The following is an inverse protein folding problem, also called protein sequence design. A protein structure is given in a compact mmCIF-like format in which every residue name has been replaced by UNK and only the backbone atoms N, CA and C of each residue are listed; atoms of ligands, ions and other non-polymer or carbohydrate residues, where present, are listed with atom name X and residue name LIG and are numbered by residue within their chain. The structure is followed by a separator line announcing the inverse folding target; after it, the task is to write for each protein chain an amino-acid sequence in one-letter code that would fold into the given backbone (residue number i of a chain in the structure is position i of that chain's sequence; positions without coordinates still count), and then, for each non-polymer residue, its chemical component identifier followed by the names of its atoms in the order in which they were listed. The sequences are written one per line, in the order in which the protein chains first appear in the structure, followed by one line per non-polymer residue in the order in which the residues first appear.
data_IF_242342725571
#
_entry.id   IF_242342725571
#
_cell.length_a   1.000
_cell.length_b   1.000
_cell.length_c   1.000
_cell.angle_alpha   90.00
_cell.angle_beta   90.00
_cell.angle_gamma   90.00
#
_symmetry.space_group_name_H-M   'P 1'
#
loop_
_entity.id
_entity.type
_entity.pdbx_description
1 polymer ?
#
# COMPACT_ATOMS: atom_id res chain seq x y z
N UNK A 1 -25.80 19.85 40.42
CA UNK A 1 -24.67 18.09 40.34
C UNK A 1 -23.78 18.45 39.23
N UNK A 2 -24.15 19.44 38.14
CA UNK A 2 -24.07 19.48 36.63
C UNK A 2 -22.60 20.47 36.36
N UNK A 3 -21.98 21.14 37.46
CA UNK A 3 -20.98 22.37 37.60
C UNK A 3 -19.52 21.56 37.81
N UNK A 4 -19.32 20.53 38.48
CA UNK A 4 -18.13 20.05 38.48
C UNK A 4 -17.33 19.19 38.13
N UNK A 5 -17.83 18.83 36.61
CA UNK A 5 -17.07 18.06 35.83
C UNK A 5 -16.38 18.98 34.53
N UNK A 6 -16.32 20.48 34.98
CA UNK A 6 -15.75 21.29 34.04
C UNK A 6 -14.32 21.76 34.00
N UNK A 7 -14.24 21.49 35.21
CA UNK A 7 -12.65 21.91 36.34
C UNK A 7 -11.77 20.95 35.12
N UNK A 8 -10.61 21.01 34.96
CA UNK A 8 -9.67 20.18 34.55
C UNK A 8 -9.68 19.38 33.20
N UNK A 9 -10.06 19.78 32.16
CA UNK A 9 -9.52 18.85 30.90
C UNK A 9 -8.37 19.72 30.32
N UNK A 10 -7.40 19.56 30.86
CA UNK A 10 -6.10 20.14 30.12
C UNK A 10 -6.49 19.60 29.07
N UNK A 11 -6.71 21.15 27.81
CA UNK A 11 -6.54 20.62 26.58
C UNK A 11 -5.24 20.30 26.08
N UNK A 12 -5.53 19.20 24.73
CA UNK A 12 -4.30 18.68 24.36
C UNK A 12 -3.62 19.60 23.19
N UNK A 13 -2.39 19.54 23.11
CA UNK A 13 -1.45 20.35 22.23
C UNK A 13 -1.91 19.94 20.74
N UNK A 14 -2.26 18.47 20.76
CA UNK A 14 -2.74 18.06 19.22
C UNK A 14 -3.61 16.71 19.44
N UNK A 15 -5.11 17.10 18.54
CA UNK A 15 -5.90 15.89 18.10
C UNK A 15 -5.47 15.68 17.14
N UNK A 16 -4.95 14.03 17.15
CA UNK A 16 -4.35 13.56 15.48
C UNK A 16 -5.58 12.56 15.15
N UNK A 17 -6.49 12.70 13.79
CA UNK A 17 -7.70 12.35 13.71
C UNK A 17 -7.31 10.78 12.94
N UNK A 18 -6.92 9.77 12.89
CA UNK A 18 -6.44 8.70 12.45
C UNK A 18 -5.40 7.73 13.11
N UNK A 19 -6.09 6.38 13.71
CA UNK A 19 -4.59 5.96 14.47
C UNK A 19 -3.89 5.03 13.24
N UNK A 20 -3.85 5.48 12.10
CA UNK A 20 -2.90 4.38 11.06
C UNK A 20 -1.15 5.31 11.11
N UNK A 21 -0.57 4.62 10.50
CA UNK A 21 1.13 4.83 10.62
C UNK A 21 1.03 6.60 10.55
N UNK A 22 0.52 7.44 9.64
CA UNK A 22 0.63 8.51 9.21
C UNK A 22 0.16 9.69 11.04
N UNK A 23 -0.27 9.20 11.76
CA UNK A 23 -1.05 9.46 12.73
C UNK A 23 -0.20 8.95 13.99
N UNK A 24 0.15 8.07 13.95
CA UNK A 24 1.13 7.26 14.83
C UNK A 24 2.72 8.20 14.88
N UNK A 25 3.12 8.39 13.53
CA UNK A 25 4.31 8.79 13.76
C UNK A 25 4.38 10.05 14.75
N UNK A 26 3.04 10.83 13.52
CA UNK A 26 3.08 12.32 14.06
C UNK A 26 2.87 12.56 15.91
N UNK A 27 2.18 11.50 16.07
CA UNK A 27 1.83 11.63 17.47
C UNK A 27 3.43 11.33 18.42
N UNK A 28 3.65 10.11 18.12
CA UNK A 28 5.20 9.81 18.62
C UNK A 28 6.11 10.94 18.62
N UNK A 29 6.55 11.71 17.22
CA UNK A 29 7.01 12.73 17.49
C UNK A 29 7.22 14.02 18.30
N UNK A 30 5.33 14.09 18.31
CA UNK A 30 4.64 15.44 19.00
C UNK A 30 5.19 14.67 20.44
N UNK A 31 4.83 13.91 20.81
CA UNK A 31 4.95 13.23 22.20
C UNK A 31 6.63 13.79 22.52
N UNK A 32 7.51 13.52 21.61
CA UNK A 32 9.12 13.09 22.04
C UNK A 32 9.63 14.65 22.07
N UNK A 33 8.70 15.50 21.79
CA UNK A 33 8.78 16.94 22.04
C UNK A 33 8.46 17.60 23.29
N UNK A 34 7.10 16.88 24.11
CA UNK A 34 6.88 17.13 25.08
C UNK A 34 5.70 17.61 25.01
N UNK A 35 5.04 17.48 23.74
CA UNK A 35 3.90 17.85 23.61
C UNK A 35 2.43 16.74 23.91
N UNK A 36 1.62 17.18 24.34
CA UNK A 36 0.45 16.52 25.01
C UNK A 36 -0.75 16.22 23.41
N UNK A 37 -1.09 14.68 23.41
CA UNK A 37 -1.86 14.21 21.99
C UNK A 37 -2.57 13.47 22.29
N UNK A 38 -4.44 13.47 21.72
CA UNK A 38 -4.92 12.66 21.60
C UNK A 38 -5.06 12.10 20.51
N UNK A 39 -5.01 10.81 20.07
CA UNK A 39 -5.53 10.64 19.13
C UNK A 39 -7.12 9.52 18.83
N UNK A 40 -7.44 9.64 17.71
CA UNK A 40 -8.81 9.00 17.76
C UNK A 40 -8.54 8.34 16.22
N UNK A 41 -9.64 7.47 16.21
CA UNK A 41 -10.12 6.53 14.98
C UNK A 41 -11.30 5.69 15.09
N UNK A 42 -11.90 6.17 13.99
CA UNK A 42 -13.43 5.46 13.95
C UNK A 42 -13.58 3.92 13.92
N UNK A 43 -12.31 3.23 13.46
CA UNK A 43 -12.08 1.70 13.05
C UNK A 43 -12.01 1.62 14.79
N UNK A 44 -12.37 0.10 15.17
CA UNK A 44 -11.81 -0.28 16.81
C UNK A 44 -10.98 -0.65 16.74
N UNK A 45 -9.65 -0.52 15.61
CA UNK A 45 -8.22 -0.99 15.74
C UNK A 45 -7.34 0.42 15.47
N UNK A 46 -6.45 0.11 16.07
CA UNK A 46 -5.04 0.90 15.66
C UNK A 46 -4.48 0.39 14.03
N UNK A 47 -3.61 1.10 13.50
CA UNK A 47 -2.57 0.66 12.53
C UNK A 47 -3.32 1.07 11.13
N UNK A 48 -4.90 1.64 11.26
CA UNK A 48 -5.31 2.03 9.87
C UNK A 48 -5.33 0.74 8.73
N UNK A 49 -4.59 1.01 7.45
CA UNK A 49 -4.74 0.02 6.38
C UNK A 49 -3.43 -1.15 6.56
N UNK A 50 -2.45 -0.81 7.37
CA UNK A 50 -1.62 -1.91 7.64
C UNK A 50 -2.14 -2.58 9.32
N UNK A 51 -2.69 -2.53 9.50
CA UNK A 51 -3.76 -3.61 10.24
C UNK A 51 -3.27 -5.21 9.98
N UNK A 52 -2.39 -5.47 11.17
CA UNK A 52 -2.34 -6.84 11.03
C UNK A 52 -2.61 -7.97 12.52
N UNK A 53 -3.61 -9.08 11.81
CA UNK A 53 -3.95 -9.71 13.32
C UNK A 53 -3.32 -11.03 13.21
N UNK A 54 -3.27 -11.77 13.96
CA UNK A 54 -2.64 -13.08 14.06
C UNK A 54 -4.12 -13.68 14.13
N UNK A 55 -3.81 -14.74 13.36
CA UNK A 55 -4.82 -15.74 13.55
C UNK A 55 -4.35 -17.26 12.63
N UNK A 56 -4.88 -18.13 13.69
CA UNK A 56 -3.91 -19.58 12.99
C UNK A 56 -2.57 -19.44 13.39
N UNK A 57 -1.89 -18.73 13.94
CA UNK A 57 -0.47 -18.16 14.38
C UNK A 57 -0.07 -17.45 12.94
N UNK A 58 -0.34 -17.28 11.92
CA UNK A 58 -0.19 -16.55 11.07
C UNK A 58 -0.45 -14.84 11.19
N UNK A 59 0.40 -14.06 11.03
CA UNK A 59 0.26 -12.59 10.77
C UNK A 59 -0.01 -12.40 9.21
N UNK A 60 -2.16 -12.01 9.78
CA UNK A 60 -2.74 -11.94 8.39
C UNK A 60 -3.01 -10.31 8.26
N UNK A 61 -2.42 -9.62 7.34
CA UNK A 61 -2.44 -8.33 7.02
C UNK A 61 -3.71 -7.91 6.33
N UNK A 62 -4.83 -7.28 7.17
CA UNK A 62 -6.18 -7.22 6.38
C UNK A 62 -6.71 -6.86 5.56
N UNK A 63 -6.33 -5.68 5.12
CA UNK A 63 -6.49 -4.73 4.07
C UNK A 63 -5.31 -4.74 3.21
N UNK A 64 -4.31 -5.82 2.71
CA UNK A 64 -3.70 -6.45 1.71
C UNK A 64 -2.26 -6.44 2.19
N UNK A 65 -1.29 -6.51 1.22
CA UNK A 65 -0.03 -6.98 1.79
C UNK A 65 1.01 -5.79 1.76
N UNK A 66 1.36 -5.76 2.92
CA UNK A 66 1.92 -3.80 3.63
C UNK A 66 3.22 -4.78 3.53
N UNK A 67 4.73 -4.39 2.14
CA UNK A 67 6.01 -4.68 2.57
C UNK A 67 6.56 -3.08 3.18
N UNK A 68 7.42 -3.32 4.31
CA UNK A 68 8.06 -1.86 4.32
C UNK A 68 9.69 -1.80 2.90
N UNK A 69 9.79 -0.65 2.89
CA UNK A 69 10.82 -0.44 1.58
C UNK A 69 11.30 1.17 1.90
N UNK A 70 12.86 0.86 2.16
CA UNK A 70 12.96 2.82 1.67
C UNK A 70 14.60 2.93 1.44
N UNK A 71 14.62 3.95 0.94
CA UNK A 71 16.24 4.20 0.54
C UNK A 71 17.28 4.76 1.77
N UNK A 72 16.47 5.71 2.65
CA UNK A 72 16.12 6.24 3.62
C UNK A 72 16.75 5.76 5.02
N UNK A 73 18.00 5.64 5.10
CA UNK A 73 18.79 5.45 6.52
C UNK A 73 18.44 6.04 7.97
N UNK A 74 17.71 7.11 7.57
CA UNK A 74 16.85 7.67 9.03
C UNK A 74 16.00 7.06 9.20
N UNK A 75 14.37 7.11 8.08
CA UNK A 75 13.23 6.21 8.07
C UNK A 75 13.52 4.74 8.86
N UNK A 76 14.36 4.09 8.38
CA UNK A 76 14.54 2.70 8.42
C UNK A 76 15.52 2.63 10.16
N UNK A 77 15.77 3.63 10.20
CA UNK A 77 16.57 3.76 11.83
C UNK A 77 15.43 3.90 12.41
N UNK A 78 14.39 4.83 12.30
CA UNK A 78 13.37 5.17 13.36
C UNK A 78 12.50 4.03 13.30
N UNK A 79 12.29 3.51 12.17
CA UNK A 79 11.05 2.62 12.61
C UNK A 79 11.21 0.92 13.59
N UNK A 80 12.80 0.80 13.20
CA UNK A 80 13.38 -0.05 13.85
C UNK A 80 13.66 -0.04 15.60
N UNK A 81 13.25 1.40 16.10
CA UNK A 81 13.16 1.29 17.30
C UNK A 81 12.13 0.88 17.76
N UNK A 82 10.90 0.47 16.79
CA UNK A 82 9.51 0.15 17.89
C UNK A 82 8.83 -0.97 16.98
N UNK A 83 10.14 -1.61 16.69
CA UNK A 83 9.92 -3.07 16.23
C UNK A 83 11.66 -3.90 15.28
N UNK A 84 11.40 -5.35 15.70
CA UNK A 84 12.80 -5.54 15.09
C UNK A 84 11.52 -6.60 13.02
N UNK A 85 12.68 -5.88 12.10
CA UNK A 85 12.34 -6.60 10.80
C UNK A 85 12.67 -7.59 10.29
N UNK A 86 12.21 -8.48 9.85
CA UNK A 86 12.71 -9.59 9.37
C UNK A 86 13.27 -9.21 7.86
N UNK A 87 13.64 -10.29 7.38
CA UNK A 87 14.33 -10.49 5.71
C UNK A 87 13.43 -10.29 4.64
N UNK A 88 12.56 -10.49 4.85
CA UNK A 88 11.59 -10.45 3.92
C UNK A 88 11.71 -9.57 2.59
N UNK A 89 11.90 -10.24 1.50
CA UNK A 89 12.23 -10.03 0.00
C UNK A 89 11.11 -10.05 -0.74
N UNK A 90 10.51 -9.33 -1.29
CA UNK A 90 9.17 -8.94 -1.74
C UNK A 90 9.46 -9.57 -3.16
N UNK A 91 9.00 -10.96 -3.53
CA UNK A 91 9.57 -11.53 -5.25
C UNK A 91 7.57 -12.41 -5.44
N UNK A 92 6.86 -11.46 -6.17
CA UNK A 92 5.58 -11.74 -6.30
C UNK A 92 5.77 -12.30 -7.70
N UNK A 93 5.12 -13.47 -7.83
CA UNK A 93 4.57 -14.15 -9.35
C UNK A 93 2.87 -13.89 -9.62
N UNK A 94 3.28 -13.65 -10.67
CA UNK A 94 2.01 -13.45 -11.96
C UNK A 94 1.30 -14.90 -11.93
N UNK A 95 0.22 -15.40 -12.17
CA UNK A 95 -0.64 -16.45 -12.78
C UNK A 95 -1.49 -15.70 -14.08
N UNK A 96 -1.14 -16.39 -14.92
CA UNK A 96 -1.63 -15.91 -16.20
C UNK A 96 -2.46 -17.61 -16.50
N UNK A 97 -3.82 -17.71 -16.25
CA UNK A 97 -4.12 -19.30 -16.81
C UNK A 97 -3.34 -20.36 -16.38
N UNK A 98 -3.27 -20.38 -15.40
CA UNK A 98 -1.91 -21.49 -14.82
C UNK A 98 -0.53 -20.98 -15.52
N UNK A 99 -0.28 -20.55 -16.90
CA UNK A 99 1.58 -19.73 -16.86
C UNK A 99 1.97 -18.56 -15.45
N UNK A 100 2.99 -19.10 -14.63
CA UNK A 100 3.04 -18.68 -14.36
C UNK A 100 4.75 -17.82 -14.55
N UNK A 101 4.87 -16.34 -14.18
CA UNK A 101 6.01 -15.32 -14.37
C UNK A 101 5.99 -14.48 -13.21
N UNK A 102 7.66 -14.48 -13.56
CA UNK A 102 8.14 -13.92 -12.22
C UNK A 102 7.85 -12.33 -11.95
N UNK A 103 7.85 -11.35 -11.34
CA UNK A 103 7.73 -10.00 -11.23
C UNK A 103 8.89 -9.56 -10.30
N UNK A 104 9.02 -8.31 -10.74
CA UNK A 104 8.90 -7.15 -12.01
C UNK A 104 9.36 -8.28 -12.87
N UNK A 105 8.90 -7.30 -14.18
CA UNK A 105 9.57 -7.88 -15.53
C UNK A 105 10.88 -8.03 -15.53
N UNK A 106 11.22 -9.02 -15.61
CA UNK A 106 12.81 -9.21 -15.45
C UNK A 106 13.52 -10.43 -16.22
N UNK A 107 14.30 -10.96 -16.63
CA UNK A 107 14.89 -11.38 -17.43
C UNK A 107 14.03 -12.97 -17.43
N UNK A 108 13.79 -13.60 -15.89
CA UNK A 108 13.06 -14.52 -15.96
C UNK A 108 11.82 -14.86 -16.82
N UNK A 109 11.03 -13.64 -16.52
CA UNK A 109 10.01 -13.48 -17.33
C UNK A 109 9.73 -13.27 -18.65
N UNK A 110 11.28 -12.91 -19.09
CA UNK A 110 11.20 -12.90 -20.92
C UNK A 110 11.67 -14.16 -21.01
N UNK A 111 12.40 -14.80 -20.28
CA UNK A 111 12.90 -16.37 -20.82
C UNK A 111 11.94 -16.93 -20.94
N UNK A 112 11.10 -17.18 -19.87
CA UNK A 112 9.25 -17.76 -19.55
C UNK A 112 8.28 -17.41 -20.95
N UNK A 113 8.21 -16.28 -21.15
CA UNK A 113 7.79 -15.65 -22.05
C UNK A 113 8.02 -15.95 -23.66
N UNK A 114 9.15 -15.75 -23.79
CA UNK A 114 9.75 -16.02 -25.67
C UNK A 114 11.04 -16.90 -25.65
N UNK A 115 11.54 -17.56 -24.66
CA UNK A 115 12.65 -18.43 -24.76
C UNK A 115 14.07 -18.30 -24.64
N UNK A 116 14.14 -16.10 -24.99
CA UNK A 116 15.39 -15.51 -24.61
C UNK A 116 16.09 -15.95 -23.62
N UNK A 117 17.43 -15.96 -23.69
CA UNK A 117 18.66 -16.07 -22.46
C UNK A 117 19.41 -14.67 -22.16
N UNK A 118 19.14 -13.97 -23.13
CA UNK A 118 20.48 -12.70 -23.09
C UNK A 118 19.51 -11.52 -23.03
N UNK A 119 20.05 -10.55 -22.35
CA UNK A 119 19.46 -8.99 -22.17
C UNK A 119 19.22 -8.31 -23.93
N UNK A 120 20.22 -8.68 -24.63
CA UNK A 120 20.09 -8.49 -25.89
C UNK A 120 18.97 -8.66 -26.67
N UNK A 121 18.58 -10.29 -26.70
CA UNK A 121 17.44 -10.98 -27.14
C UNK A 121 16.29 -10.54 -26.83
N UNK A 122 16.34 -10.45 -25.12
CA UNK A 122 14.86 -9.64 -24.50
C UNK A 122 14.52 -8.11 -25.17
N UNK A 123 15.77 -7.35 -25.03
CA UNK A 123 15.16 -5.77 -25.58
C UNK A 123 14.86 -6.15 -26.94
N UNK A 124 15.80 -6.69 -27.81
CA UNK A 124 15.10 -6.75 -29.31
C UNK A 124 13.75 -7.07 -29.56
N UNK A 125 13.12 -8.36 -28.49
CA UNK A 125 11.90 -8.76 -28.44
C UNK A 125 10.65 -7.69 -27.99
N UNK A 126 11.29 -7.14 -27.00
CA UNK A 126 10.63 -5.71 -26.85
C UNK A 126 10.55 -4.48 -27.66
N UNK A 127 11.27 -4.16 -28.47
CA UNK A 127 11.57 -3.12 -29.86
C UNK A 127 10.51 -4.06 -30.50
N UNK A 128 11.13 -5.08 -31.28
CA UNK A 128 10.05 -5.62 -32.05
C UNK A 128 9.10 -5.49 -32.22
N UNK A 129 7.85 -6.01 -30.59
CA UNK A 129 6.54 -5.86 -30.83
C UNK A 129 5.91 -4.11 -30.26
N UNK A 130 6.60 -3.11 -30.27
CA UNK A 130 6.80 -1.83 -29.96
C UNK A 130 6.79 -1.38 -30.91
N UNK A 131 7.90 -1.47 -32.03
CA UNK A 131 7.39 -1.44 -33.65
C UNK A 131 6.17 -1.64 -34.33
N UNK A 132 5.87 -2.93 -34.16
CA UNK A 132 4.72 -3.52 -34.41
C UNK A 132 3.34 -3.13 -34.35
N UNK A 133 3.28 -2.80 -33.05
CA UNK A 133 2.10 -1.81 -32.40
C UNK A 133 1.97 -0.19 -33.24
N UNK A 134 3.16 0.52 -33.73
CA UNK A 134 3.75 1.28 -34.40
C UNK A 134 2.85 2.62 -33.19
N UNK A 135 2.82 2.74 -32.32
CA UNK A 135 2.51 3.69 -30.73
C UNK A 135 3.06 4.37 -30.81
N UNK A 136 3.36 5.61 -31.63
CA UNK A 136 3.83 6.60 -31.62
C UNK A 136 3.44 7.88 -29.94
N UNK A 137 2.31 8.57 -29.88
CA UNK A 137 1.76 8.93 -28.98
C UNK A 137 0.66 8.31 -28.72
N UNK A 138 0.65 7.74 -26.90
CA UNK A 138 -0.34 6.70 -26.46
C UNK A 138 -1.23 7.64 -25.81
N UNK A 139 -2.56 7.70 -26.34
CA UNK A 139 -3.72 8.33 -25.71
C UNK A 139 -4.26 7.89 -24.87
N UNK A 140 -4.34 6.64 -24.58
CA UNK A 140 -4.84 6.00 -22.85
C UNK A 140 -3.58 4.88 -22.44
N UNK A 141 -4.37 3.99 -21.40
CA UNK A 141 -2.86 3.64 -20.61
C UNK A 141 -2.84 2.06 -21.57
N UNK A 142 -3.65 1.49 -22.49
CA UNK A 142 -3.10 0.37 -23.13
C UNK A 142 -2.32 0.61 -24.18
N UNK A 143 -2.43 1.69 -24.93
CA UNK A 143 -1.19 2.16 -25.96
C UNK A 143 -0.02 2.94 -25.08
N UNK A 144 0.06 3.10 -23.86
CA UNK A 144 1.18 3.58 -23.18
C UNK A 144 1.72 2.23 -23.04
N UNK A 145 1.27 1.20 -21.95
CA UNK A 145 1.48 -0.08 -22.04
C UNK A 145 2.28 -0.91 -22.61
N UNK A 146 2.07 -1.01 -23.81
CA UNK A 146 2.00 -1.59 -25.05
C UNK A 146 3.54 -0.62 -25.63
N UNK A 147 3.22 0.81 -25.44
CA UNK A 147 4.85 1.71 -25.91
C UNK A 147 5.90 1.14 -25.23
N UNK A 148 5.15 0.82 -23.93
CA UNK A 148 6.74 0.51 -22.70
C UNK A 148 6.97 -0.73 -22.80
N UNK A 149 6.52 -1.82 -23.03
CA UNK A 149 6.49 -3.17 -22.59
C UNK A 149 6.24 -3.96 -23.80
N UNK A 150 5.75 -3.64 -24.88
CA UNK A 150 5.56 -3.99 -25.98
C UNK A 150 3.85 -5.48 -25.63
N UNK A 151 3.43 -5.68 -26.72
CA UNK A 151 2.30 -6.43 -26.62
C UNK A 151 2.00 -7.33 -25.57
N UNK A 152 2.62 -8.67 -25.49
CA UNK A 152 2.58 -10.05 -25.09
C UNK A 152 2.74 -9.60 -23.05
N UNK A 153 3.23 -9.19 -22.97
CA UNK A 153 3.91 -8.36 -21.39
C UNK A 153 2.26 -7.86 -21.40
N UNK A 154 1.96 -6.75 -21.64
CA UNK A 154 0.80 -5.91 -21.54
C UNK A 154 -0.50 -7.37 -21.95
N UNK A 155 -0.53 -8.05 -22.86
CA UNK A 155 -1.88 -8.41 -22.36
C UNK A 155 -1.98 -9.80 -22.06
N UNK A 156 -0.64 -10.25 -21.34
CA UNK A 156 -0.64 -11.45 -19.98
C UNK A 156 -1.00 -11.10 -18.94
N UNK A 157 0.27 -9.67 -18.36
CA UNK A 157 0.39 -9.67 -17.39
C UNK A 157 -0.37 -8.46 -16.38
N UNK A 158 -0.83 -7.23 -17.91
CA UNK A 158 -1.06 -5.85 -17.58
C UNK A 158 -2.45 -5.70 -17.53
N UNK A 159 -3.50 -5.91 -18.35
CA UNK A 159 -4.36 -5.75 -18.96
C UNK A 159 -5.35 -5.89 -17.53
N UNK A 160 -5.49 -7.70 -17.32
CA UNK A 160 -6.54 -8.38 -17.01
C UNK A 160 -6.20 -7.70 -15.42
N UNK A 161 -5.03 -7.55 -15.11
CA UNK A 161 -4.83 -7.15 -13.79
C UNK A 161 -5.24 -5.86 -13.42
N UNK A 162 -5.01 -4.87 -14.29
CA UNK A 162 -5.46 -3.38 -14.36
C UNK A 162 -6.74 -3.26 -14.74
N UNK A 163 -7.49 -4.12 -15.75
CA UNK A 163 -8.73 -3.95 -15.12
C UNK A 163 -9.72 -3.91 -13.79
N UNK A 164 -9.39 -5.50 -13.46
CA UNK A 164 -9.86 -5.65 -12.21
C UNK A 164 -10.05 -4.58 -11.29
N UNK A 165 -8.46 -4.12 -10.90
CA UNK A 165 -7.89 -3.37 -10.04
C UNK A 165 -8.86 -1.58 -10.35
N UNK A 166 -9.33 -1.35 -11.57
CA UNK A 166 -9.66 -0.14 -12.18
C UNK A 166 -11.49 -0.33 -12.19
N UNK A 167 -11.82 -1.54 -12.36
CA UNK A 167 -13.34 -1.99 -13.05
C UNK A 167 -13.48 -1.16 -14.14
N UNK A 168 -12.24 -0.69 -15.26
CA UNK A 168 -12.68 -0.31 -16.36
C UNK A 168 -12.03 -0.96 -17.29
N UNK A 169 -12.17 -1.20 -18.41
CA UNK A 169 -11.06 -1.05 -19.52
C UNK A 169 -9.76 -0.69 -20.03
N UNK A 170 -8.80 -0.93 -20.40
CA UNK A 170 -7.71 -0.32 -20.36
C UNK A 170 -7.54 1.15 -21.16
N UNK A 171 -8.21 0.53 -22.71
CA UNK A 171 -7.88 1.82 -23.56
C UNK A 171 -9.41 3.14 -23.01
N UNK A 172 -9.54 3.15 -21.67
CA UNK A 172 -10.91 4.07 -20.97
C UNK A 172 -9.78 4.47 -19.93
N UNK A 173 -9.09 4.44 -19.45
CA UNK A 173 -8.12 4.64 -18.33
C UNK A 173 -7.19 5.46 -18.97
N UNK A 174 -6.53 6.97 -18.42
CA UNK A 174 -5.69 7.51 -18.55
C UNK A 174 -4.15 7.33 -18.66
N UNK A 175 -3.40 7.45 -20.29
CA UNK A 175 -1.99 7.12 -20.18
C UNK A 175 -1.11 7.55 -18.69
N UNK A 176 -1.41 8.06 -18.12
CA UNK A 176 -0.41 8.98 -16.58
C UNK A 176 -0.58 7.83 -16.14
N UNK A 177 -1.69 6.54 -15.99
CA UNK A 177 -1.77 5.83 -14.69
C UNK A 177 -0.27 4.65 -14.62
N UNK A 178 0.03 4.93 -16.13
CA UNK A 178 1.64 4.04 -16.31
C UNK A 178 2.24 4.41 -16.98
N UNK A 179 2.89 5.55 -16.18
CA UNK A 179 3.89 6.36 -16.95
C UNK A 179 5.15 5.79 -17.07
N UNK A 180 5.72 4.78 -16.01
CA UNK A 180 6.62 4.12 -16.15
C UNK A 180 6.20 2.42 -16.00
N UNK A 181 7.07 1.39 -16.30
CA UNK A 181 7.01 0.12 -16.33
C UNK A 181 8.52 -0.22 -15.71
N UNK A 182 8.70 -0.88 -15.07
CA UNK A 182 10.18 -1.92 -14.45
C UNK A 182 10.32 -2.37 -15.65
N UNK A 183 11.19 -2.98 -16.80
CA UNK A 183 11.81 -3.67 -17.17
C UNK A 183 13.14 -3.60 -16.97
N UNK A 184 13.68 -5.09 -16.14
CA UNK A 184 14.94 -5.27 -16.07
C UNK A 184 15.51 -5.89 -16.79
N UNK A 185 16.44 -5.90 -17.00
CA UNK A 185 17.22 -7.11 -18.35
C UNK A 185 18.36 -7.49 -17.38
N UNK A 186 17.85 -8.08 -16.40
CA UNK A 186 18.93 -8.73 -15.40
C UNK A 186 17.80 -9.80 -14.42
N UNK A 187 18.76 -10.88 -13.91
CA UNK A 187 17.68 -11.89 -13.66
C UNK A 187 17.61 -11.79 -11.74
N UNK A 188 16.86 -10.80 -11.83
CA UNK A 188 16.40 -10.39 -10.15
C UNK A 188 14.63 -10.29 -10.03
N UNK A 189 14.31 -11.23 -9.15
CA UNK A 189 13.14 -11.22 -8.65
C UNK A 189 12.60 -9.56 -8.00
N UNK A 190 13.55 -9.51 -6.75
CA UNK A 190 12.86 -8.27 -6.00
C UNK A 190 12.57 -7.14 -6.19
N UNK A 191 11.17 -7.32 -6.15
CA UNK A 191 10.23 -6.15 -6.53
C UNK A 191 10.61 -5.06 -6.46
N UNK A 192 11.36 -4.68 -5.47
CA UNK A 192 12.07 -2.91 -4.64
C UNK A 192 13.55 -3.20 -4.85
N UNK A 193 13.95 -1.86 -5.30
CA UNK A 193 15.02 -1.57 -5.63
C UNK A 193 15.79 -0.54 -4.36
N UNK A 194 14.98 -0.97 -3.02
CA UNK A 194 15.00 -0.43 -2.16
C UNK A 194 16.23 -1.00 -1.00
N UNK A 195 17.48 -0.21 -0.63
CA UNK A 195 18.23 -0.58 0.04
C UNK A 195 17.84 -1.70 1.41
N UNK A 196 16.77 -0.84 1.99
CA UNK A 196 16.03 -1.93 3.18
C UNK A 196 14.92 -2.05 3.03
N UNK A 197 14.28 -3.01 3.39
CA UNK A 197 13.08 -4.33 3.13
C UNK A 197 12.73 -5.10 4.24
N UNK A 198 11.86 -4.97 4.52
CA UNK A 198 10.96 -6.37 5.28
C UNK A 198 9.47 -5.96 6.00
N UNK A 199 9.49 -7.15 6.77
CA UNK A 199 8.07 -7.26 7.76
C UNK A 199 8.20 -6.71 9.23
N UNK A 200 7.12 -6.22 9.65
CA UNK A 200 8.03 -6.18 11.41
C UNK A 200 7.88 -7.57 11.81
N UNK A 201 8.35 -8.25 12.55
CA UNK A 201 8.01 -9.42 13.45
C UNK A 201 7.35 -8.61 14.30
N UNK A 202 6.11 -9.88 14.39
CA UNK A 202 4.84 -9.69 15.43
C UNK A 202 4.16 -8.74 14.51
N UNK A 203 3.84 -8.24 13.44
CA UNK A 203 3.36 -7.45 12.45
C UNK A 203 3.27 -6.04 12.73
N UNK A 204 2.28 -5.47 12.01
CA UNK A 204 2.23 -3.83 12.00
C UNK A 204 1.63 -3.01 13.08
N UNK A 205 0.55 -4.05 13.49
CA UNK A 205 -0.35 -3.13 14.41
C UNK A 205 0.65 -3.32 15.88
N UNK A 206 1.01 -4.40 16.39
CA UNK A 206 2.36 -3.95 17.33
C UNK A 206 3.37 -3.26 17.37
N UNK A 207 3.96 -2.97 16.04
CA UNK A 207 4.72 -1.61 15.69
C UNK A 207 4.27 -0.24 16.23
N UNK A 208 2.76 -0.56 15.81
CA UNK A 208 2.07 1.02 15.66
C UNK A 208 1.85 1.31 16.89
N UNK A 209 1.44 0.04 17.79
CA UNK A 209 1.25 0.26 19.56
C UNK A 209 2.15 0.76 19.95
N UNK A 210 3.39 0.07 19.82
CA UNK A 210 4.91 0.53 20.44
C UNK A 210 4.92 1.97 19.83
N UNK A 211 4.40 2.41 18.81
CA UNK A 211 5.01 4.02 18.62
C UNK A 211 3.65 4.83 19.13
N UNK A 212 2.39 4.68 19.94
CA UNK A 212 1.52 5.01 20.76
C UNK A 212 1.52 4.76 22.15
N UNK A 213 2.95 4.03 22.40
CA UNK A 213 2.75 3.53 24.06
C UNK A 213 2.68 5.38 25.10
N UNK A 214 2.03 5.14 25.91
CA UNK A 214 1.94 6.40 26.50
C UNK A 214 1.18 7.71 25.88
N UNK A 215 0.35 7.80 24.73
CA UNK A 215 -0.51 8.27 24.10
C UNK A 215 -1.88 8.37 24.32
N UNK A 216 -2.58 8.70 24.77
CA UNK A 216 -4.11 8.35 24.93
C UNK A 216 -5.13 8.74 23.36
N UNK A 217 -5.07 7.61 23.41
CA UNK A 217 -6.08 6.84 21.98
C UNK A 217 -7.32 6.32 22.34
N UNK A 218 -8.57 6.78 21.41
CA UNK A 218 -9.76 6.35 22.04
C UNK A 218 -9.83 6.01 19.93
N UNK A 219 -10.79 4.88 20.03
CA UNK A 219 -11.50 4.18 19.14
C UNK A 219 -12.56 4.19 18.98
N UNK A 220 -12.87 3.58 17.61
CA UNK A 220 -14.87 3.73 17.75
C UNK A 220 -15.28 5.03 17.71
N UNK A 221 -14.55 5.83 17.60
CA UNK A 221 -15.20 7.59 17.40
C UNK A 221 -14.70 7.69 15.91
N UNK A 222 -15.98 8.46 15.40
CA UNK A 222 -16.00 9.10 13.69
C UNK A 222 -15.65 10.55 14.46
N UNK A 223 -14.76 11.03 14.10
CA UNK A 223 -14.34 12.75 13.99
C UNK A 223 -15.88 13.60 13.91
N UNK A 224 -16.44 13.24 12.29
CA UNK A 224 -17.34 13.93 11.98
C UNK A 224 -18.51 13.66 13.06
N UNK A 225 -19.24 13.05 14.36
CA UNK A 225 -20.09 12.83 14.61
C UNK A 225 -20.10 13.65 15.68
N UNK A 226 -19.03 14.90 16.64
CA UNK A 226 -19.16 15.66 17.37
C UNK A 226 -17.86 16.62 16.98
N UNK A 227 -17.47 16.91 15.88
CA UNK A 227 -16.70 17.95 15.35
C UNK A 227 -15.94 18.76 16.32
N UNK A 228 -16.84 19.76 16.33
CA UNK A 228 -16.77 20.42 17.58
C UNK A 228 -16.62 20.57 18.55
N UNK A 229 -16.56 19.66 19.29
CA UNK A 229 -16.38 18.75 20.70
C UNK A 229 -14.94 18.64 20.61
N UNK A 230 -14.89 17.68 19.31
CA UNK A 230 -13.44 17.09 19.26
C UNK A 230 -12.48 18.37 18.61
N UNK A 231 -12.82 19.53 18.06
CA UNK A 231 -11.75 20.80 17.82
C UNK A 231 -11.57 21.65 19.21
N UNK A 232 -12.43 21.22 20.04
CA UNK A 232 -12.37 22.03 21.38
C UNK A 232 -11.45 21.48 22.16
N UNK A 233 -11.09 20.32 22.09
CA UNK A 233 -10.35 19.33 22.85
C UNK A 233 -8.62 19.79 22.75
N UNK A 234 -8.23 20.06 21.64
CA UNK A 234 -6.94 20.46 20.96
C UNK A 234 -6.55 21.98 20.59
N UNK A 235 -5.55 22.37 20.76
CA UNK A 235 -5.11 23.62 20.27
C UNK A 235 -5.17 23.49 18.64
N UNK A 236 -4.28 22.10 17.90
CA UNK A 236 -4.63 21.96 16.58
C UNK A 236 -4.81 20.36 16.58
N UNK A 237 -5.89 20.77 14.99
CA UNK A 237 -6.00 19.34 14.72
C UNK A 237 -4.82 19.12 13.51
N UNK A 238 -4.80 17.39 13.75
CA UNK A 238 -4.09 16.77 12.40
C UNK A 238 -4.86 15.58 11.75
N UNK A 239 -5.41 15.99 10.73
CA UNK A 239 -6.44 15.14 10.12
C UNK A 239 -5.56 14.51 9.14
N UNK A 240 -5.86 13.29 9.16
CA UNK A 240 -5.59 11.78 8.25
C UNK A 240 -6.71 11.04 7.69
N UNK A 241 -7.58 11.41 7.68
CA UNK A 241 -8.79 10.99 7.17
C UNK A 241 -8.73 11.49 4.97
N UNK A 242 -9.84 11.51 4.60
CA UNK A 242 -10.22 11.84 3.21
C UNK A 242 -10.45 13.62 3.14
N UNK A 243 -9.42 14.57 2.44
CA UNK A 243 -9.51 15.81 2.45
C UNK A 243 -10.45 16.74 2.23
N UNK A 244 -11.50 15.59 1.14
CA UNK A 244 -12.59 16.32 0.60
C UNK A 244 -13.63 16.27 1.64
N UNK A 245 -13.75 15.34 2.50
CA UNK A 245 -14.43 15.02 3.51
C UNK A 245 -14.36 16.27 4.68
N UNK A 246 -13.05 16.04 4.74
CA UNK A 246 -12.95 17.24 5.60
C UNK A 246 -13.40 18.95 5.64
N UNK A 247 -13.37 19.33 4.38
CA UNK A 247 -14.16 20.22 3.69
C UNK A 247 -15.63 20.01 3.37
N UNK A 248 -16.32 19.11 4.05
CA UNK A 248 -17.57 19.09 3.86
C UNK A 248 -18.43 18.43 2.30
N UNK A 249 -17.22 18.00 1.37
CA UNK A 249 -17.06 18.23 -0.14
C UNK A 249 -17.51 19.07 -0.99
N UNK A 250 -17.41 20.29 0.23
CA UNK A 250 -17.94 21.68 -0.76
C UNK A 250 -16.61 22.02 -2.49
N UNK A 251 -15.98 21.65 -2.89
CA UNK A 251 -15.36 21.19 -3.96
C UNK A 251 -15.43 20.15 -4.72
N UNK A 252 -16.25 19.33 -4.66
CA UNK A 252 -16.81 18.14 -5.14
C UNK A 252 -16.26 16.95 -4.31
N UNK A 253 -16.73 15.58 -4.67
CA UNK A 253 -15.54 14.23 -4.44
C UNK A 253 -14.73 14.08 -5.16
N UNK A 254 -13.76 13.19 -4.13
CA UNK A 254 -12.40 12.66 -4.80
C UNK A 254 -12.64 11.37 -5.48
N UNK A 255 -12.31 10.87 -6.21
CA UNK A 255 -12.83 9.34 -6.48
C UNK A 255 -11.50 8.33 -6.13
N UNK A 256 -11.79 7.70 -5.36
CA UNK A 256 -11.43 6.66 -4.77
C UNK A 256 -11.74 4.98 -4.95
N UNK A 257 -11.10 4.47 -4.93
CA UNK A 257 -11.28 2.72 -5.57
C UNK A 257 -11.51 2.29 -4.15
N UNK A 258 -12.23 0.84 -4.14
CA UNK A 258 -13.00 -0.05 -3.10
C UNK A 258 -11.96 -0.89 -3.64
N UNK A 259 -11.22 -1.54 -2.44
CA UNK A 259 -10.82 -2.87 -2.73
C UNK A 259 -11.82 -4.05 -1.84
N UNK A 260 -12.08 -5.16 -1.97
CA UNK A 260 -12.75 -6.44 -1.36
C UNK A 260 -11.64 -7.17 -1.15
N UNK A 261 -11.61 -7.65 0.04
CA UNK A 261 -10.72 -8.72 0.47
C UNK A 261 -11.78 -9.79 1.12
N UNK A 262 -11.44 -11.22 0.13
CA UNK A 262 -12.13 -12.24 0.61
C UNK A 262 -10.88 -13.00 1.60
N UNK A 263 -10.96 -13.16 3.00
CA UNK A 263 -10.50 -14.30 3.37
C UNK A 263 -11.12 -15.51 3.69
N UNK A 264 -10.01 -16.64 3.64
CA UNK A 264 -10.11 -18.43 3.77
C UNK A 264 -8.94 -18.75 3.85
N UNK A 265 -9.62 -19.49 5.32
CA UNK A 265 -8.65 -20.72 5.85
C UNK A 265 -8.70 -22.18 5.34
N UNK A 266 -7.84 -22.65 4.34
CA UNK A 266 -7.99 -23.83 3.97
C UNK A 266 -6.75 -24.34 4.99
N UNK A 267 -6.79 -25.69 4.45
CA UNK A 267 -6.79 -27.05 5.49
C UNK A 267 -5.55 -27.61 5.16
N UNK A 268 -4.65 -26.82 4.38
CA UNK A 268 -3.46 -26.92 3.59
C UNK A 268 -2.08 -26.22 3.95
N UNK A 269 -1.58 -26.47 4.63
CA UNK A 269 0.05 -25.51 4.85
C UNK A 269 0.54 -24.39 4.30
N UNK A 270 0.46 -25.01 3.08
CA UNK A 270 1.01 -23.69 2.16
C UNK A 270 -0.05 -24.26 0.65
N UNK A 271 -0.81 -23.19 0.50
CA UNK A 271 -1.89 -23.24 -0.79
C UNK A 271 -1.28 -22.37 -2.19
N UNK A 272 -0.01 -21.44 -2.13
CA UNK A 272 0.63 -20.92 -3.42
C UNK A 272 1.88 -21.52 -3.73
N UNK A 273 2.65 -21.47 -2.30
CA UNK A 273 4.03 -21.75 -2.76
C UNK A 273 5.01 -20.55 -2.20
N UNK A 274 4.09 -18.74 -2.55
CA UNK A 274 4.39 -17.56 -2.47
C UNK A 274 3.51 -17.02 -1.46
N UNK A 275 4.49 -15.83 -0.89
CA UNK A 275 3.49 -14.38 -0.12
C UNK A 275 2.60 -13.92 -0.78
N UNK A 276 3.07 -13.80 -2.10
CA UNK A 276 1.89 -12.97 -3.38
C UNK A 276 2.20 -13.56 -4.51
N UNK A 277 0.69 -13.69 -5.00
CA UNK A 277 0.57 -13.97 -6.08
C UNK A 277 -0.63 -12.92 -6.76
N UNK A 278 -0.52 -12.77 -8.12
CA UNK A 278 -0.91 -11.33 -9.04
C UNK A 278 -1.70 -13.04 -9.97
N UNK A 279 -3.19 -13.00 -10.20
CA UNK A 279 -3.85 -13.47 -10.85
C UNK A 279 -3.89 -12.44 -12.12
N UNK A 280 -3.66 -11.91 -13.21
CA UNK A 280 -3.53 -11.92 -14.11
C UNK A 280 -4.30 -11.55 -15.32
N UNK A 281 -5.41 -12.58 -15.23
CA UNK A 281 -6.26 -12.90 -16.00
C UNK A 281 -7.52 -12.08 -15.86
N UNK A 282 -8.65 -11.75 -17.02
CA UNK A 282 -9.79 -10.89 -16.72
C UNK A 282 -10.72 -11.77 -15.47
N UNK A 283 -10.45 -12.63 -15.11
CA UNK A 283 -11.78 -13.68 -14.14
C UNK A 283 -10.94 -13.45 -12.60
#
# INVERSE_FOLDING_TARGET
MALWILQNSSMYDYLVVGAGLYGAVFANQAKAQGKSVLVIDKRPNIAGNVFTEKIEGINVHKYGAHIFHTNNKKVWNFVNRFAEFNRFTNSPVANYKGELFSLPFNMYTFNKMWGVVTPSEAQAKIEEQKKQAGITEPKNLEEQAISLVGTDIYEKLIKGYTMKQWGRPCDKLPSFIIKRLPVRLTFDNNYFNALYQGIPVGGYTKMVENMLEGIDVKLGVDYFDNKSEYDAMASKVVYTGAIDAYFDYKLGTLEYRSVRFENEILDIPNFQGNAAVNYTDSE
#
